data_IF_812420820741
#
_entry.id   IF_812420820741
#
_cell.length_a   1.000
_cell.length_b   1.000
_cell.length_c   1.000
_cell.angle_alpha   90.00
_cell.angle_beta   90.00
_cell.angle_gamma   90.00
#
_symmetry.space_group_name_H-M   'P 1'
#
loop_
_entity.id
_entity.type
_entity.pdbx_description
1 polymer ?
#
# COMPACT_ATOMS: atom_id res chain seq x y z
N UNK A 1 -29.65 15.53 6.38
CA UNK A 1 -29.09 13.68 6.81
C UNK A 1 -27.80 13.64 6.25
N UNK A 2 -26.87 12.95 6.90
CA UNK A 2 -25.15 12.86 6.35
C UNK A 2 -25.76 12.33 5.00
N UNK A 3 -24.61 12.69 3.74
CA UNK A 3 -24.68 11.66 2.60
C UNK A 3 -23.25 11.04 2.43
N UNK A 4 -23.36 9.83 1.83
CA UNK A 4 -22.54 8.72 1.79
C UNK A 4 -21.96 8.39 1.04
N UNK A 5 -20.79 8.70 0.11
CA UNK A 5 -20.77 7.86 -1.11
C UNK A 5 -19.90 6.58 -0.95
N UNK A 6 -21.04 5.26 -1.18
CA UNK A 6 -20.39 3.95 -1.32
C UNK A 6 -19.51 3.56 -2.87
N UNK A 7 -18.79 2.86 -2.44
CA UNK A 7 -17.56 2.44 -3.41
C UNK A 7 -17.25 1.06 -3.34
N UNK A 8 -18.26 0.28 -4.30
CA UNK A 8 -17.84 -1.06 -3.95
C UNK A 8 -17.52 -1.95 -5.31
N UNK A 9 -16.48 -2.24 -5.43
CA UNK A 9 -15.74 -3.54 -6.09
C UNK A 9 -16.11 -5.15 -6.46
N UNK A 10 -17.45 -5.38 -6.75
CA UNK A 10 -18.14 -6.80 -6.85
C UNK A 10 -17.15 -7.67 -7.26
N UNK A 11 -16.08 -7.35 -7.58
CA UNK A 11 -15.33 -8.52 -7.95
C UNK A 11 -13.90 -8.49 -7.38
N UNK A 12 -14.03 -8.05 -6.19
CA UNK A 12 -12.92 -7.75 -5.14
C UNK A 12 -12.70 -9.67 -4.87
N UNK A 13 -11.16 -9.85 -4.42
CA UNK A 13 -11.33 -11.31 -3.52
C UNK A 13 -12.25 -12.47 -3.77
N UNK A 14 -12.52 -13.27 -3.45
CA UNK A 14 -13.66 -13.95 -3.05
C UNK A 14 -15.12 -13.75 -3.63
N UNK A 15 -15.39 -11.99 -3.49
CA UNK A 15 -16.89 -12.00 -3.91
C UNK A 15 -17.63 -12.11 -2.62
N UNK A 16 -16.71 -12.32 -1.26
CA UNK A 16 -17.38 -11.99 -0.22
C UNK A 16 -18.30 -10.98 0.38
N UNK A 17 -18.20 -9.75 -0.04
CA UNK A 17 -18.79 -8.40 0.48
C UNK A 17 -20.17 -8.42 -0.56
N UNK A 18 -20.16 -8.98 -1.52
CA UNK A 18 -21.83 -9.05 -2.35
C UNK A 18 -23.01 -9.63 -1.25
N UNK A 19 -22.21 -10.63 -0.37
CA UNK A 19 -23.40 -11.36 0.02
C UNK A 19 -23.80 -10.39 1.43
N UNK A 20 -22.91 -9.70 1.69
CA UNK A 20 -23.22 -8.61 2.65
C UNK A 20 -23.47 -7.04 2.63
N UNK A 21 -23.96 -7.21 1.31
CA UNK A 21 -24.21 -5.91 0.51
C UNK A 21 -25.67 -5.11 1.29
N UNK A 22 -26.91 -5.95 1.65
CA UNK A 22 -27.78 -5.22 2.11
C UNK A 22 -27.26 -5.05 3.88
N UNK A 23 -26.66 -5.68 4.55
CA UNK A 23 -26.30 -5.48 5.87
C UNK A 23 -25.52 -4.59 6.04
N UNK A 24 -24.58 -4.39 4.97
CA UNK A 24 -23.62 -3.21 5.26
C UNK A 24 -24.56 -1.90 4.65
N UNK A 25 -25.17 -1.13 4.04
CA UNK A 25 -26.41 -1.13 3.58
C UNK A 25 -27.52 -0.76 4.61
N UNK A 26 -27.58 -1.09 5.29
CA UNK A 26 -28.51 -1.13 6.51
C UNK A 26 -28.18 -0.60 7.58
N UNK A 27 -26.59 -0.89 7.97
CA UNK A 27 -25.50 -0.29 9.00
C UNK A 27 -25.54 0.91 9.07
N UNK A 28 -25.28 1.58 7.67
CA UNK A 28 -25.13 3.20 7.24
C UNK A 28 -26.09 3.87 7.51
N UNK A 29 -27.39 3.23 6.98
CA UNK A 29 -29.00 3.71 7.11
C UNK A 29 -28.92 4.05 8.35
N UNK A 30 -29.07 2.58 9.18
CA UNK A 30 -29.24 3.04 10.65
C UNK A 30 -28.54 4.34 11.50
N UNK A 31 -27.27 4.28 10.93
CA UNK A 31 -26.01 5.52 11.73
C UNK A 31 -26.43 7.05 11.18
N UNK A 32 -27.89 7.33 10.05
CA UNK A 32 -28.20 8.33 9.65
C UNK A 32 -27.18 8.82 8.48
N UNK A 33 -27.10 7.92 7.54
CA UNK A 33 -26.38 7.93 6.08
C UNK A 33 -27.59 7.83 5.10
N UNK A 34 -27.43 9.02 3.91
CA UNK A 34 -28.18 8.68 2.84
C UNK A 34 -26.92 8.11 2.26
N UNK A 35 -26.96 6.93 1.58
CA UNK A 35 -26.16 6.02 0.90
C UNK A 35 -26.48 6.21 -0.62
N UNK A 36 -25.18 6.75 -1.02
CA UNK A 36 -25.14 6.40 -2.43
C UNK A 36 -24.15 5.49 -3.35
N UNK A 37 -24.76 4.58 -3.74
CA UNK A 37 -23.91 3.14 -3.95
C UNK A 37 -23.56 3.76 -5.40
N UNK A 38 -22.44 3.22 -5.43
CA UNK A 38 -22.01 2.68 -6.99
C UNK A 38 -20.35 1.35 -6.89
N UNK A 39 -21.01 0.84 -8.27
CA UNK A 39 -20.31 -0.89 -8.17
C UNK A 39 -19.07 -0.25 -9.34
N UNK A 40 -18.45 -0.49 -8.82
CA UNK A 40 -17.16 -0.47 -9.95
C UNK A 40 -17.52 -1.54 -11.54
N UNK A 41 -17.21 -0.93 -12.61
CA UNK A 41 -17.42 -1.11 -13.70
C UNK A 41 -15.60 -2.18 -14.10
N UNK A 42 -14.69 -1.07 -13.71
CA UNK A 42 -13.56 -1.99 -13.97
C UNK A 42 -12.17 -0.54 -13.81
N UNK A 43 -11.19 -1.23 -13.36
CA UNK A 43 -9.89 -0.23 -13.37
C UNK A 43 -10.05 1.19 -13.64
N UNK A 44 -9.71 2.23 -12.85
CA UNK A 44 -9.96 3.87 -12.96
C UNK A 44 -11.28 4.02 -12.30
N UNK A 45 -12.54 3.14 -12.15
CA UNK A 45 -14.02 3.59 -12.11
C UNK A 45 -13.71 4.27 -10.81
N UNK A 46 -13.13 3.58 -10.13
CA UNK A 46 -13.39 4.30 -8.50
C UNK A 46 -12.40 5.60 -8.27
N UNK A 47 -11.74 5.41 -8.93
CA UNK A 47 -10.89 7.12 -9.21
C UNK A 47 -11.67 8.06 -9.74
N UNK A 48 -12.28 7.68 -10.91
CA UNK A 48 -13.69 8.66 -11.33
C UNK A 48 -15.05 8.98 -10.64
N UNK A 49 -15.30 8.48 -10.19
CA UNK A 49 -16.56 8.65 -9.07
C UNK A 49 -15.83 9.13 -8.16
N UNK A 50 -15.09 8.65 -7.06
CA UNK A 50 -14.48 9.36 -6.39
C UNK A 50 -14.40 11.26 -6.28
N UNK A 51 -13.52 11.14 -7.56
CA UNK A 51 -13.58 12.69 -7.84
C UNK A 51 -14.64 13.54 -8.57
N UNK A 52 -15.68 13.05 -8.96
CA UNK A 52 -16.66 13.57 -9.03
C UNK A 52 -17.53 13.97 -8.23
N UNK A 53 -17.77 13.33 -7.33
CA UNK A 53 -18.66 12.60 -5.96
C UNK A 53 -17.97 13.03 -4.57
N UNK A 54 -17.20 12.74 -4.50
CA UNK A 54 -16.10 12.77 -3.19
C UNK A 54 -15.93 14.07 -2.87
N UNK A 55 -16.28 15.44 -2.96
CA UNK A 55 -16.32 16.13 -2.08
C UNK A 55 -17.88 17.05 -2.01
N UNK A 56 -18.70 16.49 -2.54
CA UNK A 56 -20.05 17.08 -2.08
C UNK A 56 -20.70 15.89 -1.37
N UNK A 57 -20.33 14.74 -0.39
CA UNK A 57 -20.72 14.07 0.61
C UNK A 57 -19.65 13.96 2.03
N UNK A 58 -20.57 13.47 2.90
CA UNK A 58 -20.19 13.87 4.33
C UNK A 58 -19.15 12.57 4.63
N UNK A 59 -19.05 11.74 3.84
CA UNK A 59 -18.00 10.22 4.08
C UNK A 59 -18.31 9.74 2.71
N UNK A 60 -16.72 8.83 2.19
CA UNK A 60 -16.44 7.83 1.07
C UNK A 60 -16.37 6.82 1.55
N UNK A 61 -17.27 5.30 1.49
CA UNK A 61 -16.63 4.18 2.14
C UNK A 61 -15.81 3.57 0.63
N UNK A 62 -14.91 2.97 0.86
CA UNK A 62 -14.08 1.94 -0.06
C UNK A 62 -14.74 0.50 0.40
N UNK A 63 -15.67 -0.30 -0.67
CA UNK A 63 -15.31 -1.57 -0.47
C UNK A 63 -14.62 -2.41 -1.63
N UNK A 64 -13.14 -3.36 -1.13
CA UNK A 64 -12.31 -3.30 -2.60
C UNK A 64 -11.36 -4.12 -1.78
N UNK A 65 -10.26 -4.17 -2.13
CA UNK A 65 -8.74 -4.44 -1.89
C UNK A 65 -7.87 -3.10 -2.45
N UNK A 66 -7.05 -3.23 -1.90
CA UNK A 66 -5.71 -2.42 -2.35
C UNK A 66 -5.90 -1.41 -3.31
N UNK A 67 -6.02 -1.73 -4.36
CA UNK A 67 -6.28 -0.94 -5.75
C UNK A 67 -7.11 -0.21 -5.62
N UNK A 68 -8.89 -0.90 -5.47
CA UNK A 68 -9.54 0.26 -5.43
C UNK A 68 -9.69 1.36 -4.18
N UNK A 69 -9.34 0.71 -3.26
CA UNK A 69 -8.18 1.70 -2.03
C UNK A 69 -8.13 3.03 -2.72
N UNK A 70 -6.38 2.45 -3.47
CA UNK A 70 -5.46 3.53 -3.87
C UNK A 70 -6.54 4.28 -5.50
N UNK A 71 -7.32 4.13 -5.83
CA UNK A 71 -8.46 4.19 -6.92
C UNK A 71 -9.28 5.25 -6.03
N UNK A 72 -9.69 5.29 -4.91
CA UNK A 72 -10.48 5.83 -4.91
C UNK A 72 -9.73 6.96 -4.31
N UNK A 73 -8.57 6.95 -3.01
CA UNK A 73 -7.85 7.94 -2.44
C UNK A 73 -7.26 9.04 -3.77
N UNK A 74 -6.45 8.23 -5.04
CA UNK A 74 -6.39 8.78 -5.89
C UNK A 74 -7.68 9.72 -6.51
N UNK A 75 -8.64 9.59 -6.57
CA UNK A 75 -9.55 10.16 -7.33
C UNK A 75 -9.66 11.38 -6.03
N UNK A 76 -9.97 10.60 -4.61
CA UNK A 76 -10.32 12.42 -3.71
C UNK A 76 -9.14 13.50 -3.70
N UNK A 77 -7.93 12.99 -3.13
CA UNK A 77 -6.74 14.10 -3.96
C UNK A 77 -6.82 14.59 -5.26
N UNK A 78 -6.85 14.13 -5.89
CA UNK A 78 -7.03 14.72 -7.73
C UNK A 78 -8.21 15.69 -7.04
N UNK A 79 -9.35 15.50 -6.99
CA UNK A 79 -10.15 16.42 -6.45
C UNK A 79 -9.76 17.66 -5.52
N UNK A 80 -8.69 17.65 -4.57
CA UNK A 80 -8.83 18.68 -3.48
C UNK A 80 -9.83 18.09 -2.00
N UNK A 81 -10.20 17.32 -2.04
CA UNK A 81 -11.04 16.62 -1.27
C UNK A 81 -10.88 16.25 -0.68
N UNK A 82 -11.32 16.94 0.86
CA UNK A 82 -10.90 16.54 2.06
C UNK A 82 -11.70 15.98 2.86
N UNK A 83 -12.59 14.82 1.85
CA UNK A 83 -13.32 13.86 2.56
C UNK A 83 -13.08 12.78 2.90
N UNK A 84 -13.63 12.35 4.66
CA UNK A 84 -13.31 11.21 5.67
C UNK A 84 -13.49 10.10 4.47
N UNK A 85 -12.47 9.18 4.92
CA UNK A 85 -12.82 7.89 3.95
C UNK A 85 -13.20 6.66 4.84
N UNK A 86 -13.99 5.44 4.65
CA UNK A 86 -14.21 4.29 5.66
C UNK A 86 -13.94 3.21 4.64
N UNK A 87 -12.84 2.32 5.27
CA UNK A 87 -12.27 1.51 4.37
C UNK A 87 -12.90 -0.26 4.72
N UNK A 88 -13.18 -1.15 3.94
CA UNK A 88 -13.86 -2.47 4.31
C UNK A 88 -12.93 -2.92 3.44
N UNK A 89 -11.81 -3.72 4.05
CA UNK A 89 -11.08 -5.01 3.01
C UNK A 89 -11.51 -6.06 2.67
N UNK A 90 -12.08 -6.36 1.23
CA UNK A 90 -12.64 -7.27 0.78
C UNK A 90 -11.87 -8.01 -0.14
N UNK A 91 -10.48 -7.39 -0.58
CA UNK A 91 -9.33 -7.83 -1.66
C UNK A 91 -8.98 -9.15 -0.69
N UNK A 92 -7.39 -9.96 -1.69
CA UNK A 92 -7.12 -11.04 -0.91
C UNK A 92 -5.94 -10.79 -0.36
N UNK A 93 -4.95 -9.42 -0.14
CA UNK A 93 -3.90 -9.34 0.44
C UNK A 93 -4.59 -8.39 1.56
N UNK A 94 -5.14 -6.85 1.16
CA UNK A 94 -5.24 -5.94 1.64
C UNK A 94 -4.29 -5.51 2.96
N UNK A 95 -3.68 -5.20 2.48
CA UNK A 95 -1.86 -4.87 2.75
C UNK A 95 -2.03 -3.25 3.94
N UNK A 96 -2.94 -2.55 3.12
CA UNK A 96 -2.96 -0.94 3.71
C UNK A 96 -3.64 -1.53 5.19
N UNK A 97 -5.16 -2.36 5.06
CA UNK A 97 -5.38 -2.53 6.23
C UNK A 97 -4.92 -3.18 7.37
N UNK A 98 -4.15 -4.34 6.19
CA UNK A 98 -3.52 -4.94 7.37
C UNK A 98 -2.16 -4.54 8.54
N UNK A 99 -1.64 -3.28 7.98
CA UNK A 99 -0.49 -2.36 8.64
C UNK A 99 -1.40 -1.68 9.72
N UNK A 100 -2.56 -1.12 9.39
CA UNK A 100 -3.94 -0.39 10.45
C UNK A 100 -4.66 -1.47 11.16
N UNK A 101 -4.32 -2.22 11.46
CA UNK A 101 -5.27 -4.02 12.10
C UNK A 101 -6.35 -3.42 11.77
N UNK A 102 -7.23 -2.88 10.84
CA UNK A 102 -8.58 -2.85 10.77
C UNK A 102 -9.23 -4.21 10.65
N UNK A 103 -10.27 -4.38 10.94
CA UNK A 103 -11.09 -5.62 11.15
C UNK A 103 -11.21 -6.29 9.45
N UNK A 104 -11.15 -7.61 9.02
CA UNK A 104 -10.92 -8.49 7.93
C UNK A 104 -12.42 -8.80 7.87
N UNK A 105 -13.43 -8.95 9.04
CA UNK A 105 -14.43 -9.14 8.78
C UNK A 105 -15.08 -7.80 8.50
N UNK A 106 -16.49 -8.35 7.11
CA UNK A 106 -17.03 -7.10 6.33
C UNK A 106 -17.73 -6.12 7.17
N UNK A 107 -18.73 -6.76 8.17
CA UNK A 107 -19.33 -6.03 9.18
C UNK A 107 -18.89 -5.87 10.17
N UNK A 108 -17.71 -6.37 10.57
CA UNK A 108 -17.20 -5.31 11.76
C UNK A 108 -16.61 -4.20 11.33
N UNK A 109 -16.10 -4.64 9.94
CA UNK A 109 -15.64 -2.82 9.40
C UNK A 109 -16.15 -1.85 9.36
N UNK A 110 -17.65 -2.36 8.59
CA UNK A 110 -18.65 -1.39 8.46
C UNK A 110 -19.28 -0.73 9.78
N UNK A 111 -19.39 -1.18 10.86
CA UNK A 111 -19.70 -1.04 12.05
C UNK A 111 -18.11 -0.12 12.29
N UNK A 112 -16.65 -0.65 12.58
CA UNK A 112 -15.90 0.48 12.81
C UNK A 112 -15.84 1.85 11.87
N UNK A 113 -16.24 2.10 11.12
CA UNK A 113 -16.37 2.69 9.87
C UNK A 113 -17.92 3.72 10.80
N UNK A 114 -18.45 3.83 10.82
CA UNK A 114 -19.84 4.37 11.67
C UNK A 114 -19.27 4.65 13.14
N UNK A 115 -18.85 3.64 13.97
CA UNK A 115 -18.40 4.06 15.32
C UNK A 115 -17.10 4.38 15.64
N UNK A 116 -15.86 4.96 14.16
CA UNK A 116 -14.76 5.27 14.76
C UNK A 116 -14.61 7.00 14.23
N UNK A 117 -13.68 7.34 14.76
CA UNK A 117 -13.24 9.09 14.26
C UNK A 117 -12.34 9.00 12.95
N UNK A 118 -12.24 10.25 12.54
CA UNK A 118 -11.47 10.28 11.55
C UNK A 118 -9.49 10.55 12.03
N UNK A 119 -9.17 9.60 11.52
CA UNK A 119 -7.75 9.76 11.87
C UNK A 119 -6.86 9.76 10.45
N UNK A 120 -5.74 11.04 10.28
CA UNK A 120 -5.08 11.28 9.21
C UNK A 120 -4.17 10.51 9.17
N UNK A 121 -3.62 10.14 7.84
CA UNK A 121 -2.62 9.47 7.18
C UNK A 121 -2.11 9.69 6.22
N UNK A 122 -0.73 9.25 5.81
CA UNK A 122 0.15 9.82 4.71
C UNK A 122 0.20 9.37 3.65
N UNK A 123 0.40 9.44 2.33
CA UNK A 123 0.16 9.26 0.74
C UNK A 123 1.72 9.45 0.14
N UNK A 124 1.84 8.78 -0.23
CA UNK A 124 2.92 8.70 -1.54
C UNK A 124 2.60 9.14 -2.34
N UNK A 125 3.27 9.91 -3.17
CA UNK A 125 3.20 10.47 -4.46
C UNK A 125 4.53 10.20 -5.35
N UNK A 126 4.09 9.50 -6.54
CA UNK A 126 5.36 9.29 -7.18
C UNK A 126 5.02 9.87 -9.03
N UNK A 127 6.04 10.91 -8.68
CA UNK A 127 5.72 11.32 -9.77
C UNK A 127 4.05 12.33 -9.81
N UNK A 128 2.91 12.10 -10.81
CA UNK A 128 1.98 11.98 -10.84
C UNK A 128 0.88 11.36 -10.59
N UNK A 129 1.07 10.68 -10.11
CA UNK A 129 0.77 8.77 -9.50
C UNK A 129 0.52 8.78 -7.51
N UNK A 130 -0.38 7.98 -6.58
CA UNK A 130 -0.06 8.08 -5.50
C UNK A 130 -0.18 6.65 -5.24
N UNK A 131 0.26 6.10 -4.50
CA UNK A 131 0.31 5.18 -3.52
C UNK A 131 0.01 5.52 -2.22
N UNK A 132 -0.27 3.97 -1.66
CA UNK A 132 -1.31 4.01 -0.24
C UNK A 132 0.06 3.63 0.20
N UNK A 133 0.79 2.95 0.49
CA UNK A 133 1.50 1.83 0.88
C UNK A 133 2.92 1.40 1.07
N UNK A 134 2.92 1.17 -0.62
CA UNK A 134 4.58 0.86 -1.10
C UNK A 134 4.75 1.17 -2.83
N UNK A 135 6.01 1.75 -2.89
CA UNK A 135 7.01 2.20 -4.54
C UNK A 135 7.64 1.20 -4.61
N UNK A 136 7.85 -0.03 -5.10
CA UNK A 136 8.76 -0.98 -5.52
C UNK A 136 9.50 -1.30 -6.71
N UNK A 137 10.94 -1.31 -6.65
CA UNK A 137 11.67 -2.43 -8.34
C UNK A 137 11.97 -3.19 -7.78
N UNK A 138 12.70 -3.27 -8.74
CA UNK A 138 13.37 -4.65 -8.59
C UNK A 138 13.05 -6.16 -8.55
N UNK A 139 13.52 -7.42 -7.72
CA UNK A 139 13.15 -8.25 -7.08
C UNK A 139 11.73 -8.37 -6.99
N UNK A 140 11.04 -9.54 -6.64
CA UNK A 140 9.50 -9.41 -6.13
C UNK A 140 8.46 -8.61 -7.19
N UNK A 141 8.81 -7.83 -7.72
CA UNK A 141 7.68 -6.48 -8.38
C UNK A 141 7.40 -7.39 -9.71
N UNK A 142 7.84 -8.48 -10.56
CA UNK A 142 7.76 -9.45 -11.79
C UNK A 142 7.12 -10.40 -10.84
N UNK A 143 7.27 -11.14 -9.95
CA UNK A 143 6.71 -12.11 -9.43
C UNK A 143 5.12 -11.57 -9.01
N UNK A 144 4.76 -10.76 -8.31
CA UNK A 144 3.35 -10.42 -8.07
C UNK A 144 2.85 -10.46 -9.17
N UNK A 145 2.38 -10.46 -10.02
CA UNK A 145 2.06 -10.53 -11.56
C UNK A 145 1.81 -12.25 -12.01
N UNK A 146 3.24 -13.10 -11.84
CA UNK A 146 2.93 -14.56 -12.81
C UNK A 146 2.82 -15.55 -11.50
N UNK A 147 3.28 -15.30 -10.41
CA UNK A 147 2.63 -16.50 -9.10
C UNK A 147 1.25 -16.90 -8.87
N UNK A 148 0.96 -17.82 -9.18
CA UNK A 148 -0.18 -18.53 -8.78
C UNK A 148 -0.31 -18.22 -6.97
N UNK A 149 -1.18 -17.76 -6.85
CA UNK A 149 -1.94 -17.45 -4.79
C UNK A 149 -1.92 -19.08 -4.29
N UNK A 150 -1.80 -20.42 -5.14
CA UNK A 150 -1.59 -21.50 -4.85
C UNK A 150 -0.49 -21.96 -3.63
N UNK A 151 0.93 -21.48 -4.57
CA UNK A 151 2.63 -20.94 -3.81
C UNK A 151 2.57 -20.39 -2.77
N UNK A 152 1.79 -19.08 -3.03
CA UNK A 152 1.95 -18.19 -1.72
C UNK A 152 1.16 -19.09 -0.59
N UNK A 153 0.11 -20.12 -0.67
CA UNK A 153 -0.58 -20.62 0.53
C UNK A 153 0.16 -22.08 1.02
N UNK A 154 1.44 -22.44 0.45
CA UNK A 154 2.05 -23.77 0.85
C UNK A 154 3.11 -23.53 1.35
N UNK A 155 4.08 -22.80 1.33
CA UNK A 155 5.33 -23.11 1.26
C UNK A 155 5.66 -22.04 2.67
N UNK A 156 4.44 -21.05 3.01
CA UNK A 156 5.14 -20.04 4.45
C UNK A 156 5.72 -18.84 3.93
N UNK A 157 5.50 -17.90 4.77
CA UNK A 157 6.51 -16.81 4.27
C UNK A 157 8.06 -16.67 4.25
N UNK A 158 8.81 -17.14 5.11
CA UNK A 158 10.29 -17.74 4.89
C UNK A 158 10.51 -18.30 3.99
N UNK A 159 10.27 -19.68 3.14
CA UNK A 159 10.36 -20.25 2.20
C UNK A 159 9.85 -19.44 0.73
N UNK A 160 8.83 -18.90 0.76
CA UNK A 160 9.63 -17.86 -0.78
C UNK A 160 10.27 -16.87 -0.54
N UNK A 161 10.86 -15.84 0.13
CA UNK A 161 12.30 -15.18 0.78
C UNK A 161 13.24 -16.37 0.08
N UNK A 162 13.14 -17.69 0.65
CA UNK A 162 14.30 -18.42 0.38
C UNK A 162 14.16 -18.65 -1.01
N UNK A 163 12.96 -19.34 -1.67
CA UNK A 163 13.14 -19.44 -3.44
C UNK A 163 13.50 -18.35 -4.12
N UNK A 164 13.28 -17.35 -3.47
CA UNK A 164 13.16 -16.30 -4.32
C UNK A 164 14.97 -15.59 -4.49
N UNK A 165 15.66 -16.39 -3.00
CA UNK A 165 16.95 -15.79 -3.63
C UNK A 165 17.66 -17.11 -3.72
N UNK A 166 17.67 -18.08 -3.96
CA UNK A 166 17.91 -19.20 -5.04
C UNK A 166 17.82 -18.99 -6.72
N UNK A 167 16.82 -18.70 -6.92
CA UNK A 167 16.63 -16.87 -8.42
C UNK A 167 17.77 -16.68 -8.75
N UNK A 168 18.22 -15.88 -7.28
CA UNK A 168 18.91 -14.47 -7.73
C UNK A 168 19.96 -14.25 -8.54
N UNK A 169 20.20 -14.89 -8.92
CA UNK A 169 21.42 -15.66 -10.85
C UNK A 169 20.69 -14.98 -11.63
N UNK A 170 19.40 -15.12 -11.50
CA UNK A 170 18.89 -14.88 -12.85
C UNK A 170 17.64 -13.37 -12.63
N UNK A 171 18.42 -12.97 -11.36
CA UNK A 171 17.48 -11.25 -11.14
C UNK A 171 18.61 -10.48 -11.41
N UNK A 172 17.72 -9.45 -12.74
CA UNK A 172 19.00 -7.97 -12.85
C UNK A 172 19.10 -6.87 -12.18
N UNK A 173 20.15 -6.73 -11.22
CA UNK A 173 20.42 -5.55 -10.82
C UNK A 173 19.93 -4.51 -11.12
N UNK A 174 19.16 -3.47 -10.63
CA UNK A 174 19.07 -2.02 -11.28
C UNK A 174 19.97 -1.23 -10.68
N UNK A 175 20.77 -0.53 -11.59
CA UNK A 175 21.45 0.68 -11.03
C UNK A 175 20.64 2.09 -10.99
N UNK A 176 20.49 2.36 -9.24
CA UNK A 176 19.94 3.60 -9.46
C UNK A 176 20.53 4.59 -8.33
N UNK A 177 20.32 5.84 -8.85
CA UNK A 177 20.76 6.85 -7.49
C UNK A 177 19.60 7.60 -7.48
N UNK A 178 19.77 7.93 -5.64
CA UNK A 178 18.84 7.97 -4.58
C UNK A 178 19.56 9.47 -4.23
N UNK A 179 18.61 10.54 -3.76
CA UNK A 179 18.67 11.82 -3.45
C UNK A 179 17.31 11.53 -2.41
N UNK A 180 17.92 11.28 -1.06
CA UNK A 180 17.24 11.25 -0.03
C UNK A 180 17.59 12.73 0.62
N UNK A 181 16.53 12.94 1.13
CA UNK A 181 16.73 14.47 2.13
C UNK A 181 18.23 15.19 1.91
N UNK A 182 19.13 15.44 0.43
CA UNK A 182 20.02 15.96 0.35
C UNK A 182 21.17 14.64 0.05
N UNK A 183 21.10 14.06 1.01
CA UNK A 183 22.12 12.94 0.88
C UNK A 183 21.68 11.84 -0.45
N UNK A 184 22.94 11.42 -0.96
CA UNK A 184 23.11 10.85 -2.09
C UNK A 184 23.57 9.19 -1.72
N UNK A 185 22.71 8.10 -2.18
CA UNK A 185 22.82 6.77 -2.46
C UNK A 185 22.64 6.32 -3.38
N UNK A 186 24.21 5.62 -4.31
CA UNK A 186 23.82 5.37 -5.42
C UNK A 186 24.50 3.73 -5.55
N UNK A 187 24.19 3.02 -6.40
CA UNK A 187 24.72 1.62 -6.10
C UNK A 187 23.84 0.54 -7.09
N UNK A 188 23.92 -0.32 -7.10
CA UNK A 188 23.24 -1.80 -8.12
C UNK A 188 22.67 -2.76 -7.02
N UNK A 189 21.13 -2.53 -7.10
CA UNK A 189 20.02 -3.21 -6.17
C UNK A 189 19.30 -4.07 -6.78
N UNK A 190 18.99 -5.01 -5.85
CA UNK A 190 18.65 -6.50 -6.37
C UNK A 190 17.07 -6.04 -6.42
N UNK A 191 16.62 -5.00 -5.51
CA UNK A 191 15.17 -4.71 -4.71
C UNK A 191 15.31 -3.16 -4.01
N UNK A 192 14.60 -2.18 -4.12
CA UNK A 192 14.16 -1.29 -3.11
C UNK A 192 12.98 -1.16 -3.06
N UNK A 193 12.14 -0.81 -1.98
CA UNK A 193 10.93 -0.41 -1.62
C UNK A 193 10.96 0.94 -1.04
N UNK A 194 9.99 2.27 -1.16
CA UNK A 194 9.36 3.14 -0.24
C UNK A 194 8.46 3.50 0.21
N UNK A 195 8.18 2.92 1.45
CA UNK A 195 7.23 2.01 2.07
C UNK A 195 6.36 3.58 3.08
N UNK A 196 5.36 3.50 3.20
CA UNK A 196 4.55 4.13 3.98
C UNK A 196 3.06 2.83 4.53
N UNK A 197 3.46 2.11 5.06
CA UNK A 197 3.07 0.94 5.79
C UNK A 197 4.39 -0.08 6.76
N UNK A 198 3.76 -0.89 7.29
CA UNK A 198 4.53 -2.21 7.49
C UNK A 198 4.64 -3.28 7.01
N UNK A 199 3.57 -3.36 6.02
CA UNK A 199 3.52 -4.39 4.80
C UNK A 199 3.87 -3.78 3.87
N UNK A 200 5.00 -4.69 3.34
CA UNK A 200 5.87 -4.45 1.56
C UNK A 200 5.29 -5.43 0.93
N UNK A 201 4.12 -5.56 0.10
CA UNK A 201 3.76 -6.15 -0.95
C UNK A 201 3.09 -7.62 -0.33
N UNK A 202 2.89 -8.13 0.81
CA UNK A 202 2.66 -9.49 1.36
C UNK A 202 4.03 -10.24 1.48
N UNK A 203 5.46 -9.64 1.29
CA UNK A 203 6.17 -10.20 1.16
C UNK A 203 7.24 -9.74 2.71
N UNK A 204 7.41 -9.00 3.01
CA UNK A 204 8.28 -8.42 3.92
C UNK A 204 7.08 -7.79 5.08
N UNK A 205 7.90 -7.69 6.57
CA UNK A 205 7.24 -7.01 7.44
C UNK A 205 8.06 -6.45 8.09
N UNK A 206 7.93 -4.48 8.15
CA UNK A 206 8.73 -3.89 9.02
C UNK A 206 8.69 -3.80 9.94
N UNK A 207 9.84 -3.54 11.04
CA UNK A 207 8.94 -3.28 12.30
C UNK A 207 8.12 -2.24 13.31
N UNK A 208 6.93 -2.23 13.14
CA UNK A 208 5.84 -1.56 13.50
C UNK A 208 6.41 -0.37 14.46
N UNK A 209 7.59 -0.70 15.17
CA UNK A 209 8.26 0.46 15.95
C UNK A 209 8.72 1.39 15.29
N UNK A 210 8.86 1.45 13.66
CA UNK A 210 9.94 1.98 12.98
C UNK A 210 9.30 2.94 11.72
N UNK A 211 7.63 2.58 11.39
CA UNK A 211 7.16 2.67 10.92
C UNK A 211 5.59 3.40 11.42
N UNK A 212 5.35 4.44 11.11
CA UNK A 212 4.23 5.59 11.22
C UNK A 212 3.56 6.06 10.40
N UNK A 213 2.54 5.58 10.12
CA UNK A 213 1.88 6.11 8.66
C UNK A 213 1.36 7.80 8.65
N UNK A 214 1.67 8.27 9.69
CA UNK A 214 1.56 9.69 10.07
C UNK A 214 2.32 10.74 10.24
N UNK A 215 3.74 10.15 10.23
CA UNK A 215 4.93 11.40 10.61
C UNK A 215 5.36 12.12 9.30
N UNK A 216 4.58 11.86 8.28
CA UNK A 216 5.05 12.95 7.02
C UNK A 216 6.75 11.85 6.56
N UNK A 217 7.01 10.81 6.54
CA UNK A 217 8.13 10.22 6.46
C UNK A 217 7.74 8.83 5.69
N UNK A 218 8.46 8.48 4.57
CA UNK A 218 8.57 7.27 4.31
C UNK A 218 10.15 6.32 4.85
N UNK A 219 10.28 4.96 4.62
CA UNK A 219 10.95 4.35 5.02
C UNK A 219 11.37 3.36 4.29
N UNK A 220 12.38 3.71 3.49
CA UNK A 220 13.30 3.18 2.71
C UNK A 220 13.98 2.26 2.44
N UNK A 221 13.77 0.57 2.35
CA UNK A 221 14.74 -0.34 1.99
C UNK A 221 15.48 -0.44 0.91
N UNK A 222 16.50 -0.75 0.60
CA UNK A 222 17.00 -0.80 -0.36
C UNK A 222 18.26 -2.24 -0.27
N UNK A 223 18.15 -2.95 -0.67
CA UNK A 223 18.66 -4.35 -0.90
C UNK A 223 19.85 -4.65 -2.29
N UNK A 224 21.38 -4.61 -1.61
CA UNK A 224 21.93 -4.56 -2.44
C UNK A 224 22.44 -6.01 -3.26
N UNK A 225 23.11 -6.01 -4.10
CA UNK A 225 23.40 -7.36 -4.51
C UNK A 225 24.53 -7.77 -4.25
N UNK A 226 24.21 -9.38 -3.11
CA UNK A 226 25.11 -10.08 -2.52
C UNK A 226 26.55 -10.19 -3.24
N UNK A 227 27.65 -10.32 -2.61
CA UNK A 227 28.85 -10.50 -2.87
C UNK A 227 29.61 -12.45 -2.54
N UNK A 228 28.74 -12.36 -1.91
CA UNK A 228 28.97 -13.88 -1.94
C UNK A 228 27.72 -14.62 -0.59
N UNK A 229 27.73 -15.82 -0.20
CA UNK A 229 26.88 -16.72 -0.02
C UNK A 229 27.01 -15.94 1.55
N UNK A 230 27.37 -15.53 2.50
CA UNK A 230 27.27 -15.41 3.81
C UNK A 230 26.61 -13.84 4.01
N UNK A 231 26.58 -13.19 2.86
CA UNK A 231 25.94 -11.74 3.21
C UNK A 231 24.50 -12.08 2.85
N UNK A 232 24.16 -13.08 1.99
CA UNK A 232 22.83 -13.37 1.73
C UNK A 232 22.15 -14.08 3.36
N UNK A 233 22.64 -15.16 4.14
CA UNK A 233 22.76 -15.29 4.89
C UNK A 233 22.20 -14.46 6.32
N UNK A 234 22.97 -13.15 6.14
CA UNK A 234 23.10 -11.67 7.01
C UNK A 234 21.77 -10.95 6.54
N UNK A 235 21.63 -10.99 5.46
CA UNK A 235 20.79 -10.29 4.77
C UNK A 235 19.26 -10.79 5.42
N UNK A 236 19.15 -12.36 5.33
CA UNK A 236 17.87 -12.73 5.55
C UNK A 236 17.40 -13.03 7.12
N UNK A 237 18.47 -12.86 7.94
CA UNK A 237 18.79 -13.19 9.38
C UNK A 237 18.25 -11.65 9.82
N UNK A 238 18.42 -10.57 9.07
CA UNK A 238 18.32 -8.96 9.42
C UNK A 238 16.59 -8.63 9.20
N UNK A 239 16.45 -9.01 8.05
CA UNK A 239 15.01 -8.66 7.37
C UNK A 239 14.43 -9.53 8.83
N UNK A 240 14.30 -10.85 8.92
CA UNK A 240 13.39 -11.83 9.64
C UNK A 240 13.63 -11.49 11.02
N UNK A 241 14.55 -10.65 11.60
CA UNK A 241 14.82 -9.72 13.02
C UNK A 241 14.31 -8.85 12.95
N UNK A 242 14.00 -8.34 11.58
CA UNK A 242 13.38 -6.51 11.58
C UNK A 242 14.73 -6.09 12.08
N UNK A 243 15.96 -6.31 11.72
CA UNK A 243 17.29 -5.69 12.44
C UNK A 243 17.93 -5.11 11.04
N UNK A 244 18.13 -4.16 10.61
CA UNK A 244 18.22 -3.56 9.22
C UNK A 244 19.94 -3.25 9.26
N UNK A 245 20.41 -3.78 9.61
CA UNK A 245 22.22 -3.52 10.32
C UNK A 245 22.88 -4.54 9.72
N UNK A 246 22.66 -4.89 8.44
CA UNK A 246 23.46 -5.56 7.87
C UNK A 246 24.23 -5.04 6.42
N UNK A 247 25.34 -5.68 5.90
CA UNK A 247 26.15 -4.63 4.80
C UNK A 247 25.30 -4.63 3.41
N UNK A 248 24.18 -5.90 3.31
CA UNK A 248 23.77 -5.48 2.23
C UNK A 248 21.78 -4.51 2.32
N UNK A 249 21.77 -4.26 3.70
CA UNK A 249 20.57 -3.10 3.81
C UNK A 249 20.30 -1.81 3.73
N UNK A 250 20.24 -1.24 3.10
CA UNK A 250 20.13 0.41 3.50
C UNK A 250 18.68 0.34 4.10
N UNK A 251 18.40 1.00 5.15
CA UNK A 251 17.17 1.96 5.87
C UNK A 251 17.04 3.10 6.20
N UNK A 252 16.32 3.28 6.02
CA UNK A 252 16.47 5.13 6.15
C UNK A 252 14.44 5.56 5.89
N UNK A 253 14.65 6.60 7.20
CA UNK A 253 13.26 7.42 6.67
C UNK A 253 13.31 8.51 5.92
N UNK A 254 12.69 9.35 4.98
CA UNK A 254 12.50 10.53 4.52
C UNK A 254 11.15 11.06 3.95
N UNK A 255 10.98 12.25 3.94
CA UNK A 255 10.01 12.80 3.42
C UNK A 255 10.11 13.07 1.52
N UNK A 256 11.21 12.97 1.18
CA UNK A 256 11.46 13.11 -0.06
C UNK A 256 12.30 12.68 -0.41
N UNK A 257 12.24 12.16 -1.65
CA UNK A 257 13.20 11.08 -2.64
C UNK A 257 13.13 11.56 -3.82
N UNK A 258 14.69 12.21 -4.62
CA UNK A 258 14.82 11.88 -5.98
C UNK A 258 15.39 10.76 -6.69
N UNK A 259 14.62 10.36 -7.21
CA UNK A 259 15.31 9.11 -8.03
C UNK A 259 15.91 9.07 -9.38
N UNK A 260 16.89 8.44 -9.54
CA UNK A 260 17.80 8.76 -11.18
C UNK A 260 17.60 6.76 -11.61
N UNK A 261 17.35 6.25 -12.73
CA UNK A 261 17.35 5.03 -13.07
C UNK A 261 16.73 4.63 -14.45
N UNK A 262 17.45 3.75 -14.96
CA UNK A 262 17.00 3.18 -16.31
C UNK A 262 15.81 3.17 -16.76
N UNK A 263 15.40 4.43 -17.58
CA UNK A 263 13.83 4.69 -17.88
C UNK A 263 13.04 3.33 -17.97
N UNK A 264 13.41 2.33 -18.31
CA UNK A 264 13.00 0.72 -18.61
C UNK A 264 12.39 0.25 -17.82
N UNK A 265 13.51 0.64 -16.17
CA UNK A 265 13.27 -0.12 -14.90
C UNK A 265 11.64 -0.02 -14.35
N UNK A 266 10.91 -1.44 -14.63
CA UNK A 266 9.85 -1.17 -14.08
C UNK A 266 9.83 -0.55 -12.95
N UNK A 267 8.54 0.00 -11.65
CA UNK A 267 7.88 0.44 -10.78
C UNK A 267 6.86 -0.55 -10.31
N UNK A 268 6.43 -1.20 -9.13
CA UNK A 268 5.01 -1.46 -8.81
C UNK A 268 4.83 -0.55 -7.82
N UNK A 269 3.38 -0.15 -7.96
CA UNK A 269 2.82 0.96 -6.62
C UNK A 269 1.63 -0.01 -6.47
N UNK A 270 1.60 -0.06 -5.28
CA UNK A 270 0.46 -0.55 -4.05
C UNK A 270 0.26 -2.13 -5.21
N UNK A 271 1.23 -2.87 -5.51
CA UNK A 271 0.89 -3.75 -6.53
C UNK A 271 0.75 -3.90 -7.79
N UNK A 272 0.46 -2.86 -8.33
CA UNK A 272 -0.03 -2.73 -9.57
C UNK A 272 1.63 -1.85 -10.39
N UNK A 273 1.45 -2.31 -11.78
CA UNK A 273 2.67 -1.90 -12.64
C UNK A 273 2.56 -0.50 -12.67
N UNK A 274 3.93 0.22 -12.54
CA UNK A 274 4.47 1.45 -13.32
C UNK A 274 5.27 1.38 -14.32
N UNK A 275 5.40 2.48 -14.89
CA UNK A 275 6.27 2.24 -15.99
C UNK A 275 7.75 2.88 -15.18
N UNK A 276 9.05 2.50 -16.26
CA UNK A 276 10.17 3.32 -15.81
C UNK A 276 10.35 4.81 -16.03
N UNK A 277 11.08 5.55 -15.30
CA UNK A 277 11.78 6.60 -15.44
C UNK A 277 13.05 7.45 -15.30
N UNK A 278 13.66 7.66 -16.41
CA UNK A 278 14.70 8.42 -16.37
C UNK A 278 15.18 9.03 -15.17
N UNK A 279 14.15 10.04 -14.70
CA UNK A 279 13.81 10.98 -13.11
C UNK A 279 12.18 10.96 -12.46
N UNK A 280 12.42 10.27 -11.33
CA UNK A 280 10.90 10.88 -10.81
C UNK A 280 11.28 11.60 -9.10
N UNK A 281 10.71 12.43 -8.85
CA UNK A 281 10.11 12.43 -7.43
C UNK A 281 9.17 11.77 -7.08
N UNK A 282 9.34 11.24 -5.27
CA UNK A 282 8.77 10.39 -4.79
C UNK A 282 8.13 11.24 -3.21
N UNK A 283 7.36 12.26 -3.08
CA UNK A 283 6.82 12.75 -2.13
C UNK A 283 6.07 12.24 -1.00
N UNK A 284 6.40 12.35 0.47
CA UNK A 284 5.11 11.98 0.92
C UNK A 284 4.40 12.93 1.67
N UNK A 285 3.04 12.99 1.16
CA UNK A 285 2.07 14.13 1.40
C UNK A 285 1.62 13.63 2.49
N UNK A 286 2.33 14.83 3.84
CA UNK A 286 1.72 14.23 4.93
C UNK A 286 -0.10 14.40 5.40
N UNK A 287 -0.35 14.00 6.22
CA UNK A 287 -2.03 13.79 6.25
C UNK A 287 -2.81 13.81 5.49
N UNK A 288 -2.25 13.53 4.13
CA UNK A 288 -3.39 13.91 3.39
C UNK A 288 -4.39 13.28 3.11
N UNK A 289 -5.22 12.02 4.15
CA UNK A 289 -6.17 11.03 4.05
C UNK A 289 -6.76 11.23 5.62
N UNK A 290 -7.80 11.11 6.16
CA UNK A 290 -8.56 11.04 7.01
C UNK A 290 -9.23 9.58 6.68
N UNK A 291 -8.94 8.81 7.62
CA UNK A 291 -9.61 7.38 7.18
C UNK A 291 -10.26 7.08 9.47
N UNK A 292 -11.47 6.27 8.56
CA UNK A 292 -12.56 6.12 9.52
C UNK A 292 -11.74 4.89 10.30
N UNK A 293 -11.59 5.00 11.87
CA UNK A 293 -11.50 3.81 12.49
C UNK A 293 -11.67 4.02 14.26
N UNK A 294 -11.85 2.65 14.88
CA UNK A 294 -11.39 2.85 16.40
C UNK A 294 -10.51 3.74 16.94
N UNK A 295 -9.91 4.28 17.67
CA UNK A 295 -8.75 4.74 18.60
C UNK A 295 -8.56 3.55 19.34
N UNK A 296 -7.17 2.63 18.83
CA UNK A 296 -6.72 1.99 19.73
C UNK A 296 -6.58 2.63 21.33
N UNK A 297 -7.31 1.68 22.28
CA UNK A 297 -7.83 1.99 23.71
C UNK A 297 -6.45 1.84 24.80
N UNK A 298 -5.52 1.48 23.57
CA UNK A 298 -3.94 1.37 24.09
C UNK A 298 -2.92 1.80 23.67
N UNK A 299 -2.62 2.99 23.16
CA UNK A 299 -1.47 3.86 22.57
C UNK A 299 -1.06 4.77 23.43
#
# INVERSE_FOLDING_TARGET
>A
MKKMLFIMNPFAGVKRANRHLADILLTFTQAGYEVITHMTLGQGDATAVAREKGKNVDLVVCCGGDGTLNETISGLLSAGADTPIGYIPAGSTNDFASSLKLPTNILKAAQTIVEGEPVSYDVGRFGNRYFSYVASFGAFTRSSYATPQNVKNALGHTAYVLSGITELSQIRNEHVKMEIDGQTVEGDFLFGAICNSTSVGGILTLDPKQVDMGDGLFEILLVRAPENLGEIHECIQALQSQKYNCAMLTFRSAQKVRIFADPEMPWTLDGEKEDGHETVEVENLHHAIRLRQKKDEDA
#
